data_IF_359149521515
#
_entry.id   IF_359149521515
#
_cell.length_a   1.000
_cell.length_b   1.000
_cell.length_c   1.000
_cell.angle_alpha   90.00
_cell.angle_beta   90.00
_cell.angle_gamma   90.00
#
_symmetry.space_group_name_H-M   'P 1'
#
loop_
_entity.id
_entity.type
_entity.pdbx_description
1 polymer ?
#
# COMPACT_ATOMS: atom_id res chain seq x y z
N UNK A 1 28.61 -6.05 59.29
CA UNK A 1 28.27 -4.68 59.07
C UNK A 1 28.45 -4.61 57.70
N UNK A 2 27.54 -5.58 56.88
CA UNK A 2 26.91 -5.68 55.82
C UNK A 2 26.91 -4.38 54.65
N UNK A 3 27.85 -4.75 53.45
CA UNK A 3 28.20 -3.12 52.67
C UNK A 3 26.74 -2.71 51.98
N UNK A 4 26.63 -1.38 51.47
CA UNK A 4 26.21 -0.65 51.04
C UNK A 4 26.44 -1.01 49.65
N UNK A 5 24.92 -2.10 48.51
CA UNK A 5 25.15 -1.56 47.71
C UNK A 5 24.29 -0.54 47.08
N UNK A 6 24.82 0.77 46.23
CA UNK A 6 25.07 1.53 45.37
C UNK A 6 24.45 0.83 44.11
N UNK A 7 23.12 0.79 43.97
CA UNK A 7 22.91 0.27 42.59
C UNK A 7 23.22 1.69 41.76
N UNK A 8 23.98 1.63 40.53
CA UNK A 8 23.98 2.47 39.58
C UNK A 8 23.17 1.66 38.65
N UNK A 9 21.78 2.72 38.16
CA UNK A 9 21.37 2.66 37.34
C UNK A 9 22.06 3.34 35.72
N UNK A 10 23.05 2.68 34.69
CA UNK A 10 23.27 2.65 33.64
C UNK A 10 22.40 2.95 33.15
N UNK A 11 22.56 3.97 32.59
CA UNK A 11 21.23 4.78 30.90
C UNK A 11 21.60 3.55 30.02
N UNK A 12 20.22 2.98 29.59
CA UNK A 12 20.04 2.07 28.42
C UNK A 12 19.98 3.55 27.00
N UNK A 13 21.28 2.95 26.42
CA UNK A 13 21.45 3.32 24.80
C UNK A 13 20.46 3.13 24.50
N UNK A 14 19.81 4.17 23.88
CA UNK A 14 19.12 3.63 22.70
C UNK A 14 19.74 3.62 21.17
N UNK A 15 19.04 2.50 20.60
CA UNK A 15 19.79 2.11 19.56
C UNK A 15 19.93 3.09 18.95
N UNK A 16 21.18 3.48 17.82
CA UNK A 16 21.17 4.33 16.86
C UNK A 16 20.31 4.39 15.60
N UNK A 17 19.67 5.28 15.65
CA UNK A 17 18.73 5.14 14.28
C UNK A 17 19.57 5.43 13.31
N UNK A 18 19.64 4.49 12.18
CA UNK A 18 20.51 4.31 11.14
C UNK A 18 20.44 5.38 10.21
N UNK A 19 21.26 6.50 9.85
CA UNK A 19 21.42 7.54 9.62
C UNK A 19 21.92 7.85 8.22
N UNK A 20 21.71 8.07 6.73
CA UNK A 20 23.05 7.79 6.22
C UNK A 20 23.35 9.28 6.47
N UNK A 21 24.42 9.79 5.38
CA UNK A 21 25.61 10.97 5.42
C UNK A 21 25.25 12.33 5.11
N UNK A 22 23.76 12.14 5.46
CA UNK A 22 22.78 13.28 5.05
C UNK A 22 22.00 13.57 6.31
N UNK A 23 22.04 12.77 7.06
CA UNK A 23 21.16 12.73 7.99
C UNK A 23 19.17 12.54 7.86
N UNK A 24 19.71 11.33 7.07
CA UNK A 24 18.03 10.97 6.47
C UNK A 24 18.02 9.40 7.07
N UNK A 25 16.95 8.85 8.17
CA UNK A 25 16.98 8.01 8.14
C UNK A 25 16.71 7.08 7.08
N UNK A 26 17.96 5.92 7.16
CA UNK A 26 18.08 4.86 6.33
C UNK A 26 17.72 3.64 6.78
N UNK A 27 15.98 3.76 6.73
CA UNK A 27 15.06 2.38 7.48
C UNK A 27 15.78 1.14 7.18
N UNK A 28 16.85 0.79 7.08
CA UNK A 28 17.82 -0.46 6.32
C UNK A 28 17.04 -1.80 7.19
N UNK A 29 16.46 -1.60 8.26
CA UNK A 29 15.89 -2.75 8.60
C UNK A 29 15.03 -3.58 7.31
N UNK A 30 14.89 -4.22 7.29
CA UNK A 30 13.91 -6.14 6.39
C UNK A 30 13.05 -5.60 7.16
N UNK A 31 11.61 -5.49 5.68
CA UNK A 31 10.23 -5.91 5.86
C UNK A 31 9.66 -7.04 5.19
N UNK A 32 8.75 -7.27 5.90
CA UNK A 32 7.55 -7.87 5.45
C UNK A 32 7.06 -7.72 4.27
N UNK A 33 6.12 -8.35 3.43
CA UNK A 33 5.15 -8.00 2.28
C UNK A 33 4.37 -6.85 2.65
N UNK A 34 3.71 -6.85 4.08
CA UNK A 34 3.22 -6.14 5.06
C UNK A 34 3.66 -4.74 5.39
N UNK A 35 5.03 -4.83 4.79
CA UNK A 35 6.02 -3.44 5.64
C UNK A 35 6.05 -3.50 6.46
N UNK A 36 5.88 -4.44 7.69
CA UNK A 36 6.25 -4.66 9.27
C UNK A 36 7.87 -5.15 9.08
N UNK A 37 8.62 -4.25 10.05
CA UNK A 37 10.19 -4.41 10.33
C UNK A 37 10.39 -5.87 10.82
N UNK A 38 11.36 -6.38 10.21
CA UNK A 38 11.49 -7.96 10.55
C UNK A 38 12.86 -7.82 11.11
N UNK A 39 13.84 -9.12 11.91
CA UNK A 39 14.84 -9.14 12.97
C UNK A 39 15.82 -8.38 11.66
N UNK A 40 17.19 -8.21 12.17
CA UNK A 40 18.23 -8.18 11.23
C UNK A 40 19.26 -9.53 11.10
N UNK A 41 19.12 -9.22 9.57
CA UNK A 41 19.55 -10.68 8.52
C UNK A 41 18.54 -11.42 8.35
N UNK A 42 17.43 -11.38 9.02
CA UNK A 42 15.99 -11.98 7.83
C UNK A 42 16.08 -11.67 6.49
N UNK A 43 15.42 -12.43 5.79
CA UNK A 43 15.19 -12.05 4.18
C UNK A 43 13.66 -11.02 4.13
N UNK A 44 14.01 -9.52 4.03
CA UNK A 44 13.18 -9.22 3.66
C UNK A 44 12.68 -8.86 2.12
N UNK A 45 11.37 -8.40 1.90
CA UNK A 45 10.91 -8.04 0.78
C UNK A 45 11.52 -6.94 0.03
N UNK A 46 12.05 -6.99 -1.08
CA UNK A 46 13.17 -5.78 -1.45
C UNK A 46 11.96 -4.49 -1.82
N UNK A 47 12.44 -3.74 -1.62
CA UNK A 47 10.84 -2.00 -1.58
C UNK A 47 11.01 -1.40 -2.53
N UNK A 48 10.10 -1.51 -3.25
CA UNK A 48 9.45 -0.98 -5.03
C UNK A 48 10.43 0.68 -5.10
N UNK A 49 11.43 0.93 -6.27
CA UNK A 49 11.88 1.45 -6.37
C UNK A 49 11.28 3.05 -5.93
N UNK A 50 11.34 4.13 -5.36
CA UNK A 50 10.89 5.28 -5.26
C UNK A 50 11.14 6.30 -6.20
N UNK A 51 9.89 6.75 -6.76
CA UNK A 51 10.36 8.02 -7.46
C UNK A 51 10.01 7.30 -8.66
N UNK A 52 10.48 5.85 -9.14
CA UNK A 52 10.53 5.96 -10.56
C UNK A 52 8.80 6.02 -11.29
N UNK A 53 8.69 7.25 -12.36
CA UNK A 53 7.40 7.35 -12.63
C UNK A 53 6.84 5.91 -13.92
N UNK A 54 5.93 5.69 -14.13
CA UNK A 54 5.24 4.54 -14.53
C UNK A 54 4.23 4.96 -15.33
N UNK A 55 3.97 4.84 -16.51
CA UNK A 55 2.57 5.51 -17.30
C UNK A 55 2.09 4.41 -16.20
N UNK A 56 0.36 5.31 -16.48
CA UNK A 56 -0.83 4.39 -15.63
C UNK A 56 -1.10 3.21 -15.58
N UNK A 57 -0.80 2.67 -17.08
CA UNK A 57 -1.39 1.22 -17.17
C UNK A 57 -0.34 0.18 -16.49
N UNK A 58 0.97 0.76 -16.50
CA UNK A 58 2.20 -0.33 -15.97
C UNK A 58 2.18 -0.01 -14.41
N UNK A 59 1.49 1.16 -13.99
CA UNK A 59 1.78 1.48 -12.59
C UNK A 59 0.30 0.31 -11.74
N UNK A 60 -0.54 0.19 -13.13
CA UNK A 60 -1.93 -0.57 -12.69
C UNK A 60 -1.43 -1.99 -12.46
N UNK A 61 -0.28 -2.18 -13.37
CA UNK A 61 -0.16 -3.92 -13.44
C UNK A 61 0.54 -4.12 -12.98
N UNK A 62 1.47 -3.60 -12.25
CA UNK A 62 2.41 -3.64 -11.15
C UNK A 62 1.79 -3.81 -9.63
N UNK A 63 0.79 -2.36 -9.32
CA UNK A 63 0.41 -2.59 -8.23
C UNK A 63 -0.74 -4.00 -8.39
N UNK A 64 -1.27 -3.92 -9.05
CA UNK A 64 -2.01 -5.26 -9.36
C UNK A 64 -1.36 -7.03 -9.24
N UNK A 65 0.03 -7.07 -9.62
CA UNK A 65 0.59 -8.38 -10.05
C UNK A 65 0.99 -8.28 -8.14
N UNK A 66 1.65 -7.27 -7.40
CA UNK A 66 1.73 -6.80 -6.12
C UNK A 66 0.70 -7.09 -5.36
N UNK A 67 -0.66 -6.90 -5.29
CA UNK A 67 -1.77 -7.40 -4.84
C UNK A 67 -2.27 -8.79 -4.74
N UNK A 68 -2.16 -9.36 -6.03
CA UNK A 68 -1.90 -10.73 -6.25
C UNK A 68 -0.90 -11.50 -5.43
N UNK A 69 0.49 -11.70 -5.39
CA UNK A 69 1.44 -11.56 -4.80
C UNK A 69 1.16 -11.53 -3.02
N UNK A 70 -0.13 -10.59 -2.44
CA UNK A 70 -0.14 -10.75 -1.22
C UNK A 70 0.37 -9.73 -0.21
N UNK A 71 1.09 -8.36 -1.12
CA UNK A 71 2.44 -7.77 -1.25
C UNK A 71 1.20 -6.04 -1.18
N UNK A 72 0.22 -6.12 -0.58
CA UNK A 72 -0.78 -4.90 -0.77
C UNK A 72 0.11 -3.72 -0.09
N UNK A 73 0.97 -3.31 0.81
CA UNK A 73 2.09 -2.26 1.23
C UNK A 73 2.12 -1.68 0.33
N UNK A 74 3.49 -2.88 -0.91
CA UNK A 74 4.13 -2.12 -1.91
C UNK A 74 3.36 -1.97 -2.87
N UNK A 75 1.63 -2.30 -3.31
CA UNK A 75 0.64 -2.01 -4.20
C UNK A 75 0.39 -0.23 -4.05
N UNK A 76 -0.05 -0.20 -2.24
CA UNK A 76 0.16 1.11 -2.11
C UNK A 76 1.35 2.18 -2.56
N UNK A 77 2.31 1.64 -1.92
CA UNK A 77 3.73 2.59 -2.81
C UNK A 77 3.98 3.07 -4.19
N UNK A 78 3.44 1.97 -4.85
CA UNK A 78 3.65 2.21 -6.54
C UNK A 78 1.95 3.00 -7.25
N UNK A 79 0.76 2.93 -6.29
CA UNK A 79 -0.33 3.68 -6.43
C UNK A 79 -0.15 4.97 -5.32
N UNK A 80 0.71 5.53 -4.78
CA UNK A 80 1.19 6.43 -4.30
C UNK A 80 1.73 7.58 -4.61
N UNK A 81 3.12 6.76 -5.73
CA UNK A 81 4.14 7.51 -6.40
C UNK A 81 3.06 7.53 -8.16
N UNK A 82 2.14 7.10 -8.43
CA UNK A 82 0.96 7.07 -9.66
C UNK A 82 0.41 8.75 -9.07
N UNK A 83 0.00 8.34 -7.94
CA UNK A 83 -0.95 9.78 -7.67
C UNK A 83 -0.19 10.70 -7.26
N UNK A 84 1.29 11.17 -6.95
CA UNK A 84 2.23 12.01 -6.44
C UNK A 84 2.25 13.04 -8.24
N UNK A 85 2.25 12.06 -9.29
CA UNK A 85 2.20 12.67 -10.71
C UNK A 85 1.32 12.78 -11.61
N UNK A 86 0.16 12.41 -10.97
CA UNK A 86 -1.45 12.32 -11.20
C UNK A 86 -1.72 13.87 -11.84
N UNK A 87 -1.85 13.51 -13.04
CA UNK A 87 -2.66 15.01 -13.69
C UNK A 87 -3.69 15.58 -12.86
N UNK A 88 -4.10 16.79 -12.60
CA UNK A 88 -5.50 17.20 -11.50
C UNK A 88 -6.50 16.53 -11.87
N UNK A 89 -7.29 16.38 -12.92
CA UNK A 89 -8.50 15.59 -12.92
C UNK A 89 -8.66 14.23 -12.51
N UNK A 90 -7.29 13.65 -12.16
CA UNK A 90 -7.39 12.51 -11.88
C UNK A 90 -6.71 11.89 -10.35
N UNK A 91 -6.54 13.22 -10.01
CA UNK A 91 -5.59 13.05 -8.81
C UNK A 91 -6.27 11.96 -7.57
N UNK A 92 -7.42 12.60 -7.50
CA UNK A 92 -8.09 11.91 -6.12
C UNK A 92 -8.44 10.71 -6.79
N UNK A 93 -8.92 9.94 -7.98
CA UNK A 93 -8.82 8.62 -8.33
C UNK A 93 -7.69 7.76 -7.98
N UNK A 94 -5.99 8.45 -8.08
CA UNK A 94 -5.25 8.19 -7.66
C UNK A 94 -4.42 7.70 -6.29
N UNK A 95 -5.46 8.73 -5.56
CA UNK A 95 -5.35 8.95 -4.15
C UNK A 95 -5.88 7.77 -3.48
N UNK A 96 -7.36 7.55 -4.12
CA UNK A 96 -8.23 6.66 -3.44
C UNK A 96 -7.92 5.36 -3.55
N UNK A 97 -7.14 5.06 -4.93
CA UNK A 97 -6.66 3.53 -5.40
C UNK A 97 -5.47 3.11 -3.99
N UNK A 98 -4.87 4.24 -3.67
CA UNK A 98 -3.28 3.95 -2.90
C UNK A 98 -4.60 3.73 -1.47
N UNK A 99 -5.71 4.50 -1.08
CA UNK A 99 -6.09 4.22 -0.27
C UNK A 99 -6.43 2.66 -0.06
N UNK A 100 -7.03 2.36 -1.08
CA UNK A 100 -7.55 0.95 -1.18
C UNK A 100 -6.79 -0.05 -0.78
N UNK A 101 -5.89 0.23 -1.02
CA UNK A 101 -4.03 -0.49 -0.68
C UNK A 101 -4.06 -1.04 0.45
N UNK A 102 -3.44 0.77 0.70
CA UNK A 102 -3.34 0.53 2.13
C UNK A 102 -4.44 0.13 3.43
N UNK A 103 -5.75 0.47 2.48
CA UNK A 103 -7.09 -0.71 3.94
C UNK A 103 -6.92 -1.62 3.10
N UNK A 104 -6.02 -2.34 2.65
CA UNK A 104 -6.29 -4.39 2.58
C UNK A 104 -5.06 -4.33 3.34
N UNK A 105 -4.04 -3.51 3.53
CA UNK A 105 -2.53 -3.75 4.29
C UNK A 105 -3.17 -3.90 5.66
N UNK A 106 -4.19 -3.23 6.26
CA UNK A 106 -4.41 -2.94 7.52
C UNK A 106 -5.34 -4.14 7.60
N UNK A 107 -6.45 -4.69 6.79
CA UNK A 107 -7.27 -5.85 7.25
C UNK A 107 -5.87 -6.97 7.37
N UNK A 108 -4.84 -7.12 6.49
CA UNK A 108 -4.11 -8.49 6.47
C UNK A 108 -3.18 -8.12 8.07
N UNK A 109 -3.10 -7.06 8.34
CA UNK A 109 -2.55 -6.67 9.58
C UNK A 109 -3.54 -6.86 11.13
N UNK A 110 -4.56 -7.51 10.91
CA UNK A 110 -5.70 -7.37 11.74
C UNK A 110 -6.27 -5.79 12.58
N UNK A 111 -5.90 -5.10 11.82
CA UNK A 111 -6.61 -4.02 12.34
C UNK A 111 -7.78 -3.63 11.16
N UNK A 112 -8.91 -3.94 11.85
CA UNK A 112 -10.20 -3.85 10.85
C UNK A 112 -10.53 -2.31 11.03
N UNK A 113 -10.33 -2.21 12.63
CA UNK A 113 -11.11 -1.00 12.27
C UNK A 113 -10.36 0.60 11.62
N UNK A 114 -8.90 0.13 11.38
CA UNK A 114 -8.54 1.16 10.65
C UNK A 114 -8.63 1.06 9.19
N UNK A 115 -8.69 -0.31 8.80
CA UNK A 115 -8.75 -0.41 7.54
C UNK A 115 -10.20 -0.35 7.26
N UNK A 116 -11.41 -0.09 7.81
CA UNK A 116 -12.80 0.34 7.28
C UNK A 116 -12.78 2.15 7.03
N UNK A 117 -12.33 2.69 7.77
CA UNK A 117 -12.14 3.85 7.71
C UNK A 117 -11.17 4.71 6.15
N UNK A 118 -10.08 3.82 6.09
CA UNK A 118 -9.55 3.49 4.45
C UNK A 118 -9.88 2.99 3.40
N UNK A 119 -11.17 2.09 3.69
CA UNK A 119 -11.54 1.48 2.09
C UNK A 119 -12.76 2.42 2.20
N UNK A 120 -13.41 2.87 3.21
CA UNK A 120 -14.99 4.12 3.12
C UNK A 120 -14.33 5.63 2.28
N UNK A 121 -13.15 6.17 3.12
CA UNK A 121 -12.13 6.90 1.98
C UNK A 121 -12.11 6.71 0.42
N UNK A 122 -11.25 5.72 0.70
CA UNK A 122 -10.67 5.21 -1.00
C UNK A 122 -11.96 4.70 -1.88
N UNK A 123 -13.08 4.45 -1.18
CA UNK A 123 -14.41 4.33 -2.50
C UNK A 123 -14.87 5.58 -2.46
N UNK A 124 -15.01 6.46 -1.29
CA UNK A 124 -15.56 7.37 -1.57
C UNK A 124 -15.09 8.53 -2.61
N UNK A 125 -13.72 8.49 -2.64
CA UNK A 125 -12.54 9.53 -3.48
C UNK A 125 -12.47 8.93 -4.95
N UNK A 126 -13.19 7.49 -5.16
CA UNK A 126 -13.15 6.61 -6.45
C UNK A 126 -14.22 6.92 -7.07
N UNK A 127 -15.33 7.24 -6.28
CA UNK A 127 -16.79 7.31 -6.62
C UNK A 127 -17.06 7.88 -7.64
N UNK A 128 -16.55 9.63 -8.20
CA UNK A 128 -17.03 10.20 -8.84
C UNK A 128 -16.18 9.60 -10.21
N UNK A 129 -15.48 9.00 -10.25
CA UNK A 129 -15.06 7.85 -11.84
C UNK A 129 -15.90 7.20 -12.17
N UNK A 130 -16.90 6.73 -11.23
CA UNK A 130 -17.71 5.40 -11.94
C UNK A 130 -18.55 5.41 -13.51
N UNK A 131 -19.29 6.31 -13.66
CA UNK A 131 -19.70 6.31 -14.93
C UNK A 131 -18.45 6.70 -16.34
N UNK A 132 -17.34 7.05 -16.05
CA UNK A 132 -15.89 7.17 -17.06
C UNK A 132 -14.80 7.17 -16.29
N UNK A 133 -14.27 6.10 -16.06
CA UNK A 133 -13.10 5.56 -15.32
C UNK A 133 -11.84 5.67 -16.15
N UNK A 134 -10.96 6.28 -16.10
CA UNK A 134 -9.80 6.67 -16.49
C UNK A 134 -8.76 4.97 -16.53
N UNK A 135 -8.47 4.39 -17.72
CA UNK A 135 -7.02 3.60 -17.84
C UNK A 135 -8.11 2.24 -17.65
N UNK A 136 -9.38 2.49 -17.90
CA UNK A 136 -10.01 1.03 -17.54
C UNK A 136 -10.25 0.52 -16.13
N UNK A 137 -10.04 1.22 -15.21
CA UNK A 137 -10.15 1.11 -13.81
C UNK A 137 -11.65 0.41 -13.40
N UNK A 138 -11.64 -0.53 -12.62
CA UNK A 138 -13.20 -1.20 -12.30
C UNK A 138 -13.77 -0.65 -11.31
N UNK A 139 -13.72 0.62 -11.30
CA UNK A 139 -14.16 1.59 -10.16
C UNK A 139 -15.60 0.74 -9.22
N UNK A 140 -16.73 0.26 -10.59
CA UNK A 140 -17.64 0.06 -9.68
C UNK A 140 -17.46 -1.24 -8.80
N UNK A 141 -16.76 -2.38 -9.53
CA UNK A 141 -15.98 -3.28 -8.69
C UNK A 141 -15.08 -3.15 -7.50
N UNK A 142 -14.50 -2.03 -7.67
CA UNK A 142 -13.48 -1.45 -6.31
C UNK A 142 -14.83 -0.69 -4.91
N UNK A 143 -15.44 -0.40 -5.36
CA UNK A 143 -16.30 -0.01 -4.40
C UNK A 143 -17.44 -1.06 -4.05
N UNK A 144 -18.34 -2.10 -4.62
CA UNK A 144 -18.35 -2.97 -4.26
C UNK A 144 -17.54 -4.15 -3.32
N UNK A 145 -16.24 -4.11 -3.67
CA UNK A 145 -15.49 -4.48 -2.93
C UNK A 145 -14.69 -4.18 -1.60
N UNK A 146 -14.73 -2.58 -1.51
CA UNK A 146 -14.31 -1.80 -0.41
C UNK A 146 -15.70 -2.16 0.64
N UNK A 147 -16.88 -2.06 0.52
CA UNK A 147 -17.72 -2.25 1.07
C UNK A 147 -17.67 -3.74 2.19
N UNK A 148 -17.31 -5.15 1.45
CA UNK A 148 -17.15 -6.46 2.24
C UNK A 148 -15.92 -6.51 2.82
N UNK A 149 -15.14 -5.52 3.12
CA UNK A 149 -14.01 -5.37 4.38
C UNK A 149 -13.33 -7.09 4.18
N UNK A 150 -13.21 -7.54 3.17
CA UNK A 150 -12.62 -8.89 2.60
C UNK A 150 -10.80 -8.92 2.73
N UNK A 151 -9.88 -9.27 3.28
CA UNK A 151 -8.79 -9.74 3.31
C UNK A 151 -8.32 -10.25 1.48
N UNK A 152 -9.27 -10.91 0.90
CA UNK A 152 -9.21 -10.86 -1.18
C UNK A 152 -8.88 -9.65 -1.69
N UNK A 153 -7.66 -9.54 -2.34
CA UNK A 153 -7.33 -8.78 -3.11
C UNK A 153 -8.34 -8.25 -4.07
N UNK A 154 -8.80 -7.17 -4.50
CA UNK A 154 -9.40 -6.46 -5.54
C UNK A 154 -8.55 -7.01 -7.09
N UNK A 155 -9.47 -6.27 -8.26
CA UNK A 155 -8.79 -6.43 -9.68
C UNK A 155 -9.01 -5.13 -9.93
N UNK A 156 -8.24 -4.14 -10.30
CA UNK A 156 -8.41 -2.85 -10.35
C UNK A 156 -8.20 -2.67 -11.45
N UNK A 157 -8.02 -3.20 -12.65
CA UNK A 157 -8.54 -2.97 -13.98
C UNK A 157 -9.68 -4.12 -14.30
N UNK A 158 -10.94 -3.61 -14.90
CA UNK A 158 -11.92 -4.52 -15.66
C UNK A 158 -11.70 -5.64 -16.17
N UNK A 159 -11.99 -6.85 -16.29
CA UNK A 159 -11.42 -7.61 -17.07
C UNK A 159 -12.13 -7.13 -18.14
N UNK A 160 -11.77 -7.29 -19.22
CA UNK A 160 -12.24 -6.90 -20.94
C UNK A 160 -13.35 -8.19 -21.39
N UNK A 161 -15.04 -7.74 -21.26
CA UNK A 161 -15.79 -8.35 -21.63
C UNK A 161 -15.63 -8.86 -22.93
N UNK A 162 -15.10 -10.11 -23.01
CA UNK A 162 -15.09 -10.89 -24.20
C UNK A 162 -16.55 -10.53 -25.23
N UNK A 163 -16.53 -9.52 -26.26
CA UNK A 163 -17.59 -9.24 -27.18
C UNK A 163 -18.31 -10.78 -27.61
N UNK A 164 -19.39 -11.32 -27.10
CA UNK A 164 -19.87 -12.88 -27.13
C UNK A 164 -20.02 -12.95 -28.84
N UNK A 165 -19.57 -13.88 -29.48
CA UNK A 165 -19.34 -14.16 -31.12
C UNK A 165 -20.85 -13.67 -31.47
N UNK A 166 -20.28 -12.53 -32.03
CA UNK A 166 -21.54 -11.38 -33.81
C UNK A 166 -21.78 -12.95 -34.21
N UNK A 167 -22.56 -13.92 -34.03
CA UNK A 167 -23.17 -14.56 -35.20
C UNK A 167 -23.77 -13.69 -36.23
N UNK A 168 -23.72 -13.45 -37.80
CA UNK A 168 -24.42 -12.64 -39.08
C UNK A 168 -25.47 -13.52 -38.93
#
# INVERSE_FOLDING_TARGET
MRAAFRDTIEPVEGSPRDRDDTGRARNARPRDGLGRPLPYGAPGVERQPEGVPRPPDEALAEAQRLLDDGKPFHAHEVLEDAWKTAPEPERELWRGLAQLAVGLTHLARGNAKGAHTLLDRGAHNIEPFRDNPPHGIDVAGLITWAGTTTPTPPRLVATPSTPGPHHP
#
